data_IF_221732722909
#
_entry.id   IF_221732722909
#
_cell.length_a   1.000
_cell.length_b   1.000
_cell.length_c   1.000
_cell.angle_alpha   90.00
_cell.angle_beta   90.00
_cell.angle_gamma   90.00
#
_symmetry.space_group_name_H-M   'P 1'
#
loop_
_entity.id
_entity.type
_entity.pdbx_description
1 polymer ?
#
# COMPACT_ATOMS: atom_id res chain seq x y z
N UNK A 1 -7.36 -7.77 -6.45
CA UNK A 1 -7.18 -9.26 -6.10
C UNK A 1 -5.58 -9.61 -5.42
N UNK A 2 -4.72 -9.20 -6.34
CA UNK A 2 -2.74 -9.34 -5.84
C UNK A 2 -2.26 -8.70 -4.74
N UNK A 3 -2.68 -7.54 -4.84
CA UNK A 3 -1.88 -6.84 -4.14
C UNK A 3 -2.25 -6.48 -2.77
N UNK A 4 -3.65 -6.22 -2.99
CA UNK A 4 -4.65 -5.99 -1.26
C UNK A 4 -4.79 -7.37 -0.67
N UNK A 5 -4.69 -8.19 -1.57
CA UNK A 5 -5.05 -10.14 -1.32
C UNK A 5 -6.48 -10.29 0.38
N UNK A 6 -7.40 -9.42 -0.33
CA UNK A 6 -8.62 -9.31 0.75
C UNK A 6 -9.34 -10.65 0.66
N UNK A 7 -9.65 -11.12 1.82
CA UNK A 7 -10.68 -11.71 1.68
C UNK A 7 -11.78 -11.66 2.67
N UNK A 8 -13.06 -12.03 2.74
CA UNK A 8 -14.19 -11.86 3.49
C UNK A 8 -14.34 -11.44 4.80
N UNK A 9 -13.05 -12.14 5.35
CA UNK A 9 -12.33 -11.84 7.19
C UNK A 9 -11.54 -10.54 7.45
N UNK A 10 -11.18 -10.13 6.21
CA UNK A 10 -10.26 -8.84 6.53
C UNK A 10 -11.12 -7.59 6.72
N UNK A 11 -10.92 -6.70 7.51
CA UNK A 11 -11.35 -5.43 7.52
C UNK A 11 -10.42 -4.08 6.84
N UNK A 12 -10.40 -3.75 5.99
CA UNK A 12 -9.56 -2.86 5.21
C UNK A 12 -10.01 -1.26 5.58
N UNK A 13 -8.95 -0.46 6.10
CA UNK A 13 -8.91 0.84 6.26
C UNK A 13 -8.23 1.43 5.08
N UNK A 14 -7.88 2.28 4.80
CA UNK A 14 -7.87 3.18 3.53
C UNK A 14 -7.77 4.67 3.73
N UNK A 15 -7.39 5.24 4.55
CA UNK A 15 -6.57 6.78 4.69
C UNK A 15 -6.84 8.09 3.56
N UNK A 16 -6.98 7.36 2.43
CA UNK A 16 -7.01 7.85 0.98
C UNK A 16 -8.15 8.90 0.85
N UNK A 17 -7.92 10.24 0.47
CA UNK A 17 -9.55 11.28 0.06
C UNK A 17 -9.66 10.37 -1.05
N UNK A 18 -10.90 10.35 -0.79
CA UNK A 18 -12.06 10.22 -2.23
C UNK A 18 -12.12 10.62 -3.22
N UNK A 19 -11.47 12.50 -3.52
CA UNK A 19 -10.89 12.28 -5.05
C UNK A 19 -10.18 11.94 -5.46
N UNK A 20 -9.34 10.74 -4.59
CA UNK A 20 -8.38 9.80 -6.15
C UNK A 20 -9.14 8.47 -6.20
N UNK A 21 -8.39 7.66 -7.42
CA UNK A 21 -8.65 6.34 -7.61
C UNK A 21 -8.52 5.86 -7.01
N UNK A 22 -7.53 5.65 -5.54
CA UNK A 22 -6.96 4.86 -4.27
C UNK A 22 -8.10 5.64 -3.30
N UNK A 23 -8.73 6.23 -2.93
CA UNK A 23 -9.90 6.44 -2.50
C UNK A 23 -11.18 5.42 -2.87
N UNK A 24 -11.67 5.38 -4.41
CA UNK A 24 -12.72 4.72 -4.69
C UNK A 24 -12.25 3.00 -4.33
N UNK A 25 -11.21 2.85 -4.96
CA UNK A 25 -10.37 1.33 -5.27
C UNK A 25 -10.57 0.51 -4.44
N UNK A 26 -9.37 1.81 -3.25
CA UNK A 26 -8.74 0.95 -2.28
C UNK A 26 -9.85 1.22 -0.99
N UNK A 27 -10.59 2.26 -1.09
CA UNK A 27 -12.43 2.57 0.16
C UNK A 27 -13.27 1.84 0.32
N UNK A 28 -13.74 0.82 -1.19
CA UNK A 28 -14.79 0.91 -1.21
C UNK A 28 -14.82 -0.25 -2.37
N UNK A 29 -14.52 0.13 -3.83
CA UNK A 29 -14.46 -0.85 -5.02
C UNK A 29 -13.72 -2.30 -4.42
N UNK A 30 -12.49 -1.81 -4.08
CA UNK A 30 -11.71 -3.09 -4.50
C UNK A 30 -12.12 -4.39 -3.08
N UNK A 31 -12.20 -3.55 -2.06
CA UNK A 31 -12.82 -3.90 -0.64
C UNK A 31 -14.28 -4.83 -0.92
N UNK A 32 -15.12 -4.53 -1.18
CA UNK A 32 -16.35 -4.95 -1.81
C UNK A 32 -16.30 -6.53 -2.75
N UNK A 33 -15.53 -6.16 -3.70
CA UNK A 33 -15.34 -7.43 -4.50
C UNK A 33 -14.56 -8.31 -4.29
N UNK A 34 -14.12 -8.13 -3.10
CA UNK A 34 -13.13 -9.04 -2.30
C UNK A 34 -14.15 -9.64 -0.82
N UNK A 35 -15.48 -9.45 -0.99
CA UNK A 35 -16.10 -9.46 0.35
C UNK A 35 -15.79 -9.14 1.62
N UNK A 36 -14.88 -7.79 1.42
CA UNK A 36 -14.26 -7.49 3.13
C UNK A 36 -14.86 -6.73 3.50
N UNK A 37 -14.81 -6.35 4.80
CA UNK A 37 -15.51 -5.12 5.34
C UNK A 37 -14.69 -3.94 5.12
N UNK A 38 -14.99 -2.32 4.74
CA UNK A 38 -14.86 -1.18 4.91
C UNK A 38 -15.12 -0.58 6.40
N UNK A 39 -13.30 -0.20 6.35
CA UNK A 39 -13.68 0.54 7.64
C UNK A 39 -13.76 2.46 7.26
N UNK A 40 -14.55 3.07 8.02
CA UNK A 40 -14.41 4.43 7.83
C UNK A 40 -13.98 4.93 8.98
N UNK A 41 -13.35 5.88 9.05
CA UNK A 41 -13.06 6.57 9.85
C UNK A 41 -13.38 8.74 9.19
N UNK A 42 -14.26 9.14 10.21
CA UNK A 42 -13.90 10.76 9.91
C UNK A 42 -12.77 11.98 10.35
N UNK A 43 -11.86 11.73 9.95
CA UNK A 43 -10.52 12.43 10.38
C UNK A 43 -10.56 13.42 9.72
N UNK A 44 -10.75 14.89 9.95
CA UNK A 44 -10.84 16.19 9.64
C UNK A 44 -9.30 16.66 9.05
N UNK A 45 -8.48 15.99 9.94
CA UNK A 45 -6.96 16.10 9.71
C UNK A 45 -5.97 14.90 9.89
N UNK A 46 -4.71 14.51 9.30
CA UNK A 46 -4.27 13.69 9.51
C UNK A 46 -3.89 13.35 10.84
N UNK A 47 -3.75 12.58 11.73
CA UNK A 47 -2.77 12.77 13.17
C UNK A 47 -2.08 11.17 13.44
N UNK A 48 -1.09 11.44 12.77
CA UNK A 48 -0.14 10.30 13.63
C UNK A 48 -0.51 9.47 15.00
N UNK A 49 -0.89 10.03 15.88
CA UNK A 49 -1.65 9.20 17.36
C UNK A 49 -3.20 8.61 17.16
N UNK A 50 -4.03 9.60 16.36
CA UNK A 50 -5.42 9.44 16.30
C UNK A 50 -5.44 8.03 15.46
N UNK A 51 -4.16 7.61 14.51
CA UNK A 51 -4.36 6.27 13.20
C UNK A 51 -3.42 5.57 14.41
N UNK A 52 -2.86 5.63 15.39
CA UNK A 52 -2.29 4.44 15.97
C UNK A 52 -2.88 4.21 16.79
N UNK A 53 -4.00 4.47 17.78
CA UNK A 53 -4.86 4.54 18.45
C UNK A 53 -5.93 3.59 17.92
N UNK A 54 -6.51 4.50 16.51
CA UNK A 54 -7.41 3.55 15.82
C UNK A 54 -7.28 1.81 15.67
N UNK A 55 -5.97 1.89 15.04
CA UNK A 55 -5.25 0.54 14.61
C UNK A 55 -4.93 -0.27 15.87
N UNK A 56 -5.12 0.11 16.68
CA UNK A 56 -4.73 -0.71 18.74
C UNK A 56 -6.43 -0.80 18.86
N UNK A 57 -7.38 0.15 18.84
CA UNK A 57 -8.82 -0.26 19.04
C UNK A 57 -9.39 -1.53 18.02
N UNK A 58 -9.53 -1.17 16.86
CA UNK A 58 -10.36 -1.43 16.23
C UNK A 58 -9.92 -2.88 15.60
N UNK A 59 -10.45 -3.95 15.51
CA UNK A 59 -10.17 -5.36 14.57
C UNK A 59 -9.67 -5.13 12.89
N UNK A 60 -8.68 -3.94 12.30
CA UNK A 60 -8.26 -3.70 11.52
C UNK A 60 -7.21 -4.91 11.31
N UNK A 61 -7.50 -5.47 10.07
CA UNK A 61 -6.17 -6.25 9.26
C UNK A 61 -5.57 -5.97 7.77
N UNK A 62 -6.27 -4.90 7.19
CA UNK A 62 -5.14 -4.23 6.51
C UNK A 62 -5.67 -2.56 6.24
N UNK A 63 -4.52 -2.17 6.52
CA UNK A 63 -4.17 -0.59 6.53
C UNK A 63 -3.43 -0.13 5.23
N UNK A 64 -4.05 1.15 4.75
CA UNK A 64 -3.81 1.27 3.50
C UNK A 64 -3.30 3.45 3.35
N UNK A 65 -2.25 3.17 3.32
CA UNK A 65 -2.22 4.88 3.16
C UNK A 65 -1.25 5.14 2.07
N UNK A 66 -1.00 6.66 1.85
CA UNK A 66 0.21 7.43 1.19
C UNK A 66 1.30 7.41 1.86
N UNK A 67 2.60 7.55 1.07
CA UNK A 67 4.05 6.83 1.60
C UNK A 67 4.34 8.59 2.46
N UNK A 68 3.34 9.13 2.37
CA UNK A 68 3.86 10.90 3.02
C UNK A 68 2.97 10.47 4.44
N UNK A 69 1.75 10.09 4.47
CA UNK A 69 1.36 9.46 5.71
C UNK A 69 2.32 8.31 6.83
N UNK A 70 3.41 7.42 5.93
CA UNK A 70 3.93 6.80 6.50
C UNK A 70 4.96 7.03 7.44
N UNK A 71 5.79 8.22 6.66
CA UNK A 71 6.68 9.17 7.00
C UNK A 71 6.32 10.04 8.28
N UNK A 72 5.19 10.29 8.54
CA UNK A 72 4.51 11.00 9.67
C UNK A 72 4.50 10.08 10.79
N UNK A 73 4.19 9.15 10.26
CA UNK A 73 4.02 7.85 11.18
C UNK A 73 4.92 7.38 12.06
N UNK A 74 5.93 7.24 11.32
CA UNK A 74 7.56 6.75 11.86
C UNK A 74 7.82 7.68 12.42
N UNK A 75 7.83 8.87 12.52
CA UNK A 75 8.24 9.81 13.27
C UNK A 75 7.81 10.16 14.16
N UNK A 76 6.47 9.84 14.68
CA UNK A 76 5.75 9.32 15.79
C UNK A 76 5.69 8.69 16.80
N UNK A 77 6.75 7.56 16.34
CA UNK A 77 6.95 6.09 16.93
C UNK A 77 6.00 5.59 17.20
N UNK A 78 5.90 4.53 16.75
CA UNK A 78 4.62 3.92 16.80
C UNK A 78 5.08 2.16 17.57
N UNK A 79 6.18 2.27 18.07
CA UNK A 79 6.80 1.65 18.85
C UNK A 79 6.20 1.15 20.27
N UNK A 80 5.55 2.44 21.04
CA UNK A 80 4.74 2.10 21.93
C UNK A 80 3.34 1.66 22.12
N UNK A 81 2.76 1.50 20.43
CA UNK A 81 1.14 1.02 19.83
C UNK A 81 1.71 -0.52 20.40
N UNK A 82 0.31 -1.32 20.33
CA UNK A 82 0.04 -2.33 19.89
C UNK A 82 -1.10 -2.47 18.27
N UNK A 83 -0.72 -3.41 17.62
CA UNK A 83 -2.11 -3.30 16.40
C UNK A 83 -2.09 -4.99 16.29
N UNK A 84 -3.14 -5.20 17.03
CA UNK A 84 -3.13 -7.07 17.59
C UNK A 84 -3.68 -7.50 16.35
N UNK A 85 -4.44 -6.73 15.84
CA UNK A 85 -5.33 -7.50 14.17
C UNK A 85 -4.69 -7.23 13.07
N UNK A 86 -3.43 -6.20 13.06
CA UNK A 86 -3.37 -5.30 11.60
C UNK A 86 -2.44 -6.71 10.71
N UNK A 87 -2.13 -7.46 9.67
CA UNK A 87 -1.63 -8.06 9.32
C UNK A 87 -0.97 -7.32 8.18
N UNK A 88 -1.08 -6.89 6.98
CA UNK A 88 -0.77 -5.64 6.29
C UNK A 88 -1.10 -4.27 6.20
N UNK A 89 0.41 -3.97 5.96
CA UNK A 89 -0.03 -2.47 5.47
C UNK A 89 0.65 -2.11 4.01
N UNK A 90 0.01 -1.51 3.36
CA UNK A 90 -0.19 -1.32 1.86
C UNK A 90 0.08 0.15 1.73
N UNK A 91 1.23 0.79 0.25
CA UNK A 91 1.45 2.07 0.13
C UNK A 91 1.39 2.24 -1.52
N UNK A 92 0.87 3.09 -1.74
CA UNK A 92 1.25 3.51 -3.54
C UNK A 92 0.67 4.64 -3.50
N UNK A 93 0.98 5.35 -4.97
CA UNK A 93 1.14 6.71 -5.15
C UNK A 93 2.33 7.44 -5.36
N UNK A 94 3.06 7.00 -4.50
CA UNK A 94 4.36 7.57 -4.50
C UNK A 94 5.41 6.77 -4.23
N UNK A 95 6.82 7.03 -4.38
CA UNK A 95 7.75 6.04 -3.97
C UNK A 95 8.03 6.31 -2.14
N UNK A 96 8.21 5.00 -1.96
CA UNK A 96 8.25 5.14 -0.39
C UNK A 96 9.74 5.06 -0.14
N UNK A 97 10.27 6.12 1.07
CA UNK A 97 11.80 5.78 1.02
C UNK A 97 12.00 4.58 1.50
N UNK A 98 12.87 3.81 1.25
CA UNK A 98 13.33 2.79 2.29
C UNK A 98 13.66 2.79 3.27
N UNK A 99 13.99 4.71 4.12
CA UNK A 99 14.35 4.67 5.48
C UNK A 99 13.00 4.41 6.13
N UNK A 100 11.92 4.96 5.67
CA UNK A 100 10.83 4.57 6.27
C UNK A 100 10.44 3.22 6.38
N UNK A 101 10.34 2.40 5.28
CA UNK A 101 9.96 0.93 5.23
C UNK A 101 10.92 0.45 6.64
N UNK A 102 11.87 0.94 6.63
CA UNK A 102 12.97 0.20 7.81
C UNK A 102 12.63 0.42 8.59
N UNK A 103 12.22 2.00 9.33
CA UNK A 103 11.78 2.39 10.61
C UNK A 103 10.17 1.66 11.36
N UNK A 104 9.49 1.48 9.96
CA UNK A 104 8.11 1.02 9.97
C UNK A 104 7.92 -0.89 10.63
N UNK A 105 9.54 -1.21 10.22
CA UNK A 105 9.31 -2.39 10.28
C UNK A 105 10.14 -2.30 11.71
N UNK A 106 10.88 -1.71 12.02
CA UNK A 106 11.31 -2.11 13.28
C UNK A 106 10.27 -1.69 14.68
N UNK A 107 9.80 -0.44 14.39
CA UNK A 107 8.48 -0.35 14.92
C UNK A 107 7.64 -1.40 15.16
N UNK A 108 7.04 -1.67 14.62
CA UNK A 108 5.79 -2.56 14.55
C UNK A 108 5.73 -3.79 14.22
N UNK A 109 7.18 -4.63 13.51
CA UNK A 109 7.06 -6.23 13.04
C UNK A 109 6.72 -5.96 11.94
N UNK A 110 5.86 -5.16 11.14
CA UNK A 110 4.51 -5.17 9.77
C UNK A 110 6.13 -4.45 8.67
N UNK A 111 5.80 -5.56 7.49
CA UNK A 111 5.83 -4.74 6.15
C UNK A 111 5.20 -3.69 5.27
N UNK A 112 5.53 -3.08 4.73
CA UNK A 112 4.52 -2.52 4.10
C UNK A 112 5.20 -3.18 2.45
N UNK A 113 3.61 -3.32 1.85
CA UNK A 113 3.69 -4.03 0.39
C UNK A 113 3.30 -2.22 -0.50
N UNK A 114 4.22 -1.88 -1.06
CA UNK A 114 3.72 -0.81 -2.27
C UNK A 114 3.82 -1.63 -3.19
N UNK A 115 2.69 -0.66 -3.93
CA UNK A 115 2.32 -1.16 -5.36
C UNK A 115 2.25 0.64 -6.52
N UNK A 116 2.92 0.52 -7.87
CA UNK A 116 2.97 1.65 -8.83
C UNK A 116 1.38 1.38 -9.48
N UNK A 117 1.04 2.27 -10.22
CA UNK A 117 -0.61 2.37 -10.98
C UNK A 117 -0.64 3.96 -11.07
N UNK A 118 -1.55 4.12 -12.12
CA UNK A 118 -1.95 4.91 -12.56
C UNK A 118 -3.54 5.25 -12.39
N UNK A 119 -4.53 6.13 -12.66
CA UNK A 119 -5.97 6.49 -12.45
C UNK A 119 -6.72 5.79 -13.92
N UNK A 120 -5.73 5.92 -14.62
CA UNK A 120 -5.83 4.85 -16.20
C UNK A 120 -5.72 3.54 -15.97
N UNK A 121 -4.92 3.38 -15.23
CA UNK A 121 -4.34 1.64 -15.20
C UNK A 121 -4.73 0.68 -13.87
N UNK A 122 -5.02 1.59 -13.09
CA UNK A 122 -5.04 0.98 -11.83
C UNK A 122 -3.77 0.27 -11.06
N UNK A 123 -3.25 -0.58 -10.86
CA UNK A 123 -2.28 -1.39 -9.97
C UNK A 123 -1.48 -2.48 -11.25
N UNK A 124 -0.18 -1.64 -11.40
CA UNK A 124 0.26 -2.92 -12.61
C UNK A 124 0.98 -3.19 -11.93
N UNK A 125 2.13 -2.93 -11.05
CA UNK A 125 2.92 -3.51 -10.26
C UNK A 125 2.98 -3.27 -8.74
N UNK A 126 3.15 -4.37 -8.16
CA UNK A 126 3.04 -4.29 -6.58
C UNK A 126 4.14 -5.51 -6.17
N UNK A 127 4.43 -5.59 -5.20
CA UNK A 127 5.05 -6.20 -3.68
C UNK A 127 3.44 -7.26 -3.15
N UNK A 128 3.49 -8.18 -3.78
CA UNK A 128 2.32 -8.75 -3.27
C UNK A 128 2.44 -10.09 -2.60
N UNK A 129 1.55 -11.01 -1.53
CA UNK A 129 1.75 -11.36 -0.62
C UNK A 129 2.85 -12.81 -1.03
N UNK A 130 3.62 -12.03 -0.16
CA UNK A 130 4.85 -13.45 -0.15
C UNK A 130 5.84 -13.83 -0.68
N UNK A 131 5.67 -12.17 -1.94
CA UNK A 131 7.07 -11.89 -2.14
C UNK A 131 8.31 -11.34 -0.76
N UNK A 132 9.72 -11.57 -1.14
CA UNK A 132 10.29 -10.61 0.02
C UNK A 132 10.69 -9.40 -0.94
N UNK A 133 10.35 -8.26 -0.15
CA UNK A 133 10.17 -7.51 -0.41
C UNK A 133 11.45 -6.50 -0.43
N UNK A 134 11.93 -5.78 -1.74
CA UNK A 134 13.26 -5.18 -1.98
C UNK A 134 13.28 -3.76 -1.61
N UNK A 135 13.83 -3.53 -0.70
CA UNK A 135 13.88 -2.25 -0.26
C UNK A 135 13.87 -0.84 -1.83
N UNK A 136 13.55 0.15 -2.10
CA UNK A 136 12.90 0.79 -3.75
C UNK A 136 13.03 -0.09 -4.85
N UNK A 137 12.11 -1.16 -4.34
CA UNK A 137 11.49 -1.79 -5.95
C UNK A 137 9.99 -1.88 -5.62
N UNK A 138 8.90 -1.63 -7.06
CA UNK A 138 7.96 -1.99 -6.72
C UNK A 138 7.36 -3.26 -7.02
N UNK A 139 7.96 -4.32 -7.13
CA UNK A 139 7.58 -5.54 -6.97
C UNK A 139 7.69 -5.83 -8.33
N UNK A 140 6.55 -6.74 -8.68
CA UNK A 140 6.10 -7.00 -10.29
C UNK A 140 4.97 -7.13 -10.27
N UNK A 141 5.20 -7.19 -11.79
CA UNK A 141 3.83 -6.82 -12.88
C UNK A 141 2.78 -8.20 -12.28
N UNK A 142 1.69 -6.98 -12.22
CA UNK A 142 0.30 -7.60 -11.73
C UNK A 142 -0.57 -8.38 -12.24
N UNK A 143 -1.05 -9.66 -12.38
CA UNK A 143 -1.75 -10.10 -13.49
C UNK A 143 -3.31 -9.58 -13.31
N UNK A 144 -3.75 -9.64 -14.79
CA UNK A 144 -3.31 -10.01 -15.76
C UNK A 144 -2.65 -9.05 -16.63
N UNK A 145 -1.84 -7.77 -16.66
CA UNK A 145 -0.75 -7.22 -16.64
C UNK A 145 0.73 -7.48 -17.65
N UNK A 146 0.88 -7.59 -19.04
CA UNK A 146 2.28 -7.16 -19.33
C UNK A 146 2.97 -6.26 -19.37
N UNK A 147 3.75 -5.95 -18.24
CA UNK A 147 4.32 -5.18 -17.75
C UNK A 147 6.04 -4.83 -18.20
N UNK A 148 6.23 -4.33 -19.71
CA UNK A 148 7.56 -3.87 -20.00
C UNK A 148 8.10 -2.77 -19.46
N UNK A 149 9.59 -3.04 -19.79
CA UNK A 149 10.56 -1.61 -19.78
C UNK A 149 11.01 -1.09 -21.39
N UNK A 150 10.50 -0.88 -21.85
CA UNK A 150 10.84 -0.42 -23.59
C UNK A 150 11.80 0.94 -23.48
N UNK A 151 12.45 1.07 -24.66
CA UNK A 151 12.91 2.29 -25.17
C UNK A 151 12.31 3.03 -26.16
N UNK A 152 12.78 4.37 -26.30
CA UNK A 152 12.12 4.87 -27.22
C UNK A 152 11.11 4.74 -28.12
N UNK A 153 11.97 3.74 -28.96
CA UNK A 153 11.26 2.76 -29.94
C UNK A 153 10.70 2.26 -29.92
N UNK A 154 10.09 1.69 -28.35
CA UNK A 154 9.13 0.26 -28.26
C UNK A 154 9.59 -0.48 -28.04
N UNK A 155 11.41 -0.97 -27.91
CA UNK A 155 11.98 -2.26 -27.91
C UNK A 155 12.14 -2.46 -26.52
N UNK A 156 11.73 -3.55 -26.04
CA UNK A 156 12.31 -4.10 -24.88
C UNK A 156 13.57 -3.96 -24.45
N UNK A 157 13.87 -3.41 -23.55
CA UNK A 157 15.88 -3.45 -22.82
C UNK A 157 16.06 -4.45 -21.76
N UNK A 158 17.36 -4.41 -21.75
CA UNK A 158 18.02 -5.49 -20.92
C UNK A 158 17.38 -5.52 -19.64
N UNK A 159 17.41 -6.05 -18.66
CA UNK A 159 17.45 -6.29 -16.97
C UNK A 159 18.58 -5.32 -16.48
N UNK A 160 18.33 -4.67 -15.82
CA UNK A 160 19.16 -3.06 -15.25
C UNK A 160 19.54 -2.11 -16.46
N UNK A 161 18.77 -2.05 -17.24
CA UNK A 161 18.88 -0.90 -18.37
C UNK A 161 17.41 -0.02 -17.49
N UNK A 162 17.39 1.33 -17.55
CA UNK A 162 16.71 2.25 -17.51
C UNK A 162 15.76 2.32 -18.85
N UNK A 163 14.47 2.76 -18.40
CA UNK A 163 13.58 2.52 -19.66
C UNK A 163 12.14 3.10 -18.93
N UNK A 164 11.25 2.60 -20.60
CA UNK A 164 9.96 3.60 -19.91
C UNK A 164 9.00 2.34 -19.99
N UNK A 165 8.03 2.12 -18.73
CA UNK A 165 7.13 1.40 -18.54
C UNK A 165 6.04 1.05 -19.42
N UNK A 166 6.00 0.28 -20.28
CA UNK A 166 4.47 -0.07 -21.27
C UNK A 166 4.01 -1.23 -20.35
#
# INVERSE_FOLDING_TARGET
RHWMNLTPSDIMWNTSDTGWVKGAWGSLFGPWICGACVFVHNMPQFKPEVIAETLSKYPITTFCTAPTAFLMLVQHDMSSYKFPSLKRCLSGGEALNPEVLAKWKVQTGLDINEAYGQTETVTICANMKGMKIKPGSLGKAVPPYDVQIVDDQGAVVPAGKEGIIA
#
